data_IF_237854197519
#
_entry.id   IF_237854197519
#
_cell.length_a   1.000
_cell.length_b   1.000
_cell.length_c   1.000
_cell.angle_alpha   90.00
_cell.angle_beta   90.00
_cell.angle_gamma   90.00
#
_symmetry.space_group_name_H-M   'P 1'
#
loop_
_entity.id
_entity.type
_entity.pdbx_description
1 polymer ?
#
# COMPACT_ATOMS: atom_id res chain seq x y z
N UNK A 1 -0.05 22.42 -17.50
CA UNK A 1 -0.51 21.77 -16.07
C UNK A 1 0.50 22.00 -15.15
N UNK A 2 -0.48 22.22 -14.20
CA UNK A 2 0.44 22.26 -12.38
C UNK A 2 0.89 20.85 -12.10
N UNK A 3 2.48 21.21 -12.29
CA UNK A 3 2.97 19.93 -11.62
C UNK A 3 3.00 19.79 -9.96
N UNK A 4 2.52 18.39 -9.63
CA UNK A 4 1.97 18.82 -8.02
C UNK A 4 3.43 17.64 -7.21
N UNK A 5 3.41 17.82 -5.97
CA UNK A 5 4.62 16.99 -5.61
C UNK A 5 3.46 15.82 -4.92
N UNK A 6 4.52 14.28 -5.02
CA UNK A 6 3.84 13.30 -3.57
C UNK A 6 3.28 13.64 -2.64
N UNK A 7 3.69 14.64 -2.05
CA UNK A 7 3.34 15.09 -0.81
C UNK A 7 1.82 15.94 -1.04
N UNK A 8 1.80 16.84 -1.65
CA UNK A 8 0.97 17.44 -2.30
C UNK A 8 -0.45 16.91 -2.56
N UNK A 9 0.02 15.96 -3.23
CA UNK A 9 -1.03 14.72 -3.89
C UNK A 9 -2.10 14.21 -2.27
N UNK A 10 -0.51 13.24 -1.86
CA UNK A 10 -0.87 12.46 -0.73
C UNK A 10 -2.04 13.38 0.22
N UNK A 11 -1.61 14.68 0.83
CA UNK A 11 -2.31 15.48 1.67
C UNK A 11 -4.04 15.67 0.76
N UNK A 12 -4.12 15.87 -0.67
CA UNK A 12 -5.38 16.06 -1.05
C UNK A 12 -5.89 14.80 -0.98
N UNK A 13 -5.49 13.54 -1.07
CA UNK A 13 -6.10 12.28 -0.81
C UNK A 13 -6.72 12.08 0.02
N UNK A 14 -5.89 12.24 1.44
CA UNK A 14 -6.49 12.13 2.86
C UNK A 14 -7.64 12.95 3.25
N UNK A 15 -8.16 13.84 2.53
CA UNK A 15 -9.55 15.38 2.67
C UNK A 15 -10.77 14.06 2.16
N UNK A 16 -10.37 13.28 1.64
CA UNK A 16 -11.70 11.91 1.24
C UNK A 16 -11.34 10.83 2.05
N UNK A 17 -13.08 10.71 2.75
CA UNK A 17 -13.32 9.90 4.13
C UNK A 17 -12.97 8.36 3.94
N UNK A 18 -13.22 8.05 2.69
CA UNK A 18 -13.28 6.62 2.17
C UNK A 18 -11.54 6.37 1.65
N UNK A 19 -10.72 7.11 1.25
CA UNK A 19 -9.48 6.65 1.49
C UNK A 19 -8.61 7.11 2.56
N UNK A 20 -8.68 8.14 3.59
CA UNK A 20 -8.29 8.05 4.50
C UNK A 20 -8.70 6.71 5.56
N UNK A 21 -9.57 6.34 5.34
CA UNK A 21 -10.04 5.00 6.65
C UNK A 21 -9.81 3.92 5.59
N UNK A 22 -9.30 3.59 4.44
CA UNK A 22 -8.79 2.58 4.00
C UNK A 22 -7.11 2.91 4.43
N UNK A 23 -6.78 3.86 4.03
CA UNK A 23 -5.60 4.47 4.36
C UNK A 23 -4.88 4.21 5.68
N UNK A 24 -5.64 4.56 6.84
CA UNK A 24 -5.30 4.00 8.12
C UNK A 24 -5.48 2.69 8.53
N UNK A 25 -6.51 1.73 7.99
CA UNK A 25 -6.88 0.63 8.23
C UNK A 25 -5.62 -0.13 7.20
N UNK A 26 -4.81 0.40 6.46
CA UNK A 26 -3.53 -0.74 5.68
C UNK A 26 -2.22 0.06 6.98
N UNK A 27 -2.37 1.37 7.26
CA UNK A 27 -1.11 1.40 7.99
C UNK A 27 -1.61 0.37 9.54
N UNK A 28 -2.90 0.02 9.93
CA UNK A 28 -2.98 -0.87 11.12
C UNK A 28 -3.24 -1.78 11.19
N UNK A 29 -3.29 -2.80 9.97
CA UNK A 29 -3.12 -3.94 9.51
C UNK A 29 -2.50 -4.56 8.17
N UNK A 30 -1.12 -5.21 8.89
CA UNK A 30 -0.65 -6.09 8.22
C UNK A 30 -1.37 -7.11 8.31
N UNK A 31 -2.27 -7.85 7.58
CA UNK A 31 -2.78 -9.10 7.90
C UNK A 31 -1.88 -10.34 7.44
N UNK A 32 -1.24 -10.91 8.18
CA UNK A 32 -0.81 -12.24 7.52
C UNK A 32 -0.98 -12.47 5.80
N UNK A 33 -1.91 -12.28 5.80
CA UNK A 33 -2.66 -12.56 4.02
C UNK A 33 -2.55 -10.90 2.97
N UNK A 34 -2.09 -9.67 3.91
CA UNK A 34 -1.81 -8.40 3.33
C UNK A 34 -1.10 -8.95 2.19
N UNK A 35 -1.82 -8.16 0.65
CA UNK A 35 -0.77 -9.03 -0.72
C UNK A 35 -0.32 -7.31 -1.09
N UNK A 36 0.63 -6.76 -1.61
CA UNK A 36 0.79 -5.85 -2.24
C UNK A 36 1.34 -6.33 -3.35
N UNK A 37 0.32 -5.27 -4.60
CA UNK A 37 0.52 -5.89 -5.71
C UNK A 37 1.35 -4.81 -6.67
N UNK A 38 2.47 -4.74 -7.13
CA UNK A 38 3.36 -4.36 -7.78
C UNK A 38 3.13 -4.32 -9.17
N UNK A 39 3.10 -3.30 -10.06
CA UNK A 39 2.36 -3.11 -11.58
C UNK A 39 3.48 -2.28 -12.06
N UNK A 40 4.27 -3.47 -13.06
CA UNK A 40 5.67 -2.86 -13.29
C UNK A 40 5.37 -2.34 -14.91
N UNK A 41 6.11 -1.65 -15.70
CA UNK A 41 5.78 -0.66 -17.07
C UNK A 41 5.75 -1.74 -18.23
N UNK A 42 6.67 -2.33 -17.81
CA UNK A 42 6.22 -4.14 -18.99
C UNK A 42 4.55 -4.65 -18.99
N UNK A 43 3.87 -3.97 -17.97
CA UNK A 43 2.83 -4.76 -17.74
C UNK A 43 2.50 -6.17 -16.95
N UNK A 44 3.91 -6.32 -16.39
CA UNK A 44 4.01 -7.81 -15.29
C UNK A 44 3.04 -7.24 -14.21
N UNK A 45 2.29 -8.20 -13.51
CA UNK A 45 1.98 -8.32 -12.17
C UNK A 45 2.89 -8.68 -10.96
N UNK A 46 3.18 -8.26 -9.91
CA UNK A 46 4.07 -9.29 -8.66
C UNK A 46 3.39 -8.77 -7.58
N UNK A 47 3.18 -9.89 -6.51
CA UNK A 47 2.05 -10.11 -5.53
C UNK A 47 3.49 -10.51 -4.51
N UNK A 48 3.76 -9.48 -3.68
CA UNK A 48 4.31 -9.20 -2.45
C UNK A 48 3.55 -9.44 -1.07
N UNK A 49 4.36 -10.17 -0.10
CA UNK A 49 3.58 -10.29 1.04
C UNK A 49 4.10 -9.21 1.90
N UNK A 50 3.65 -8.54 2.86
CA UNK A 50 4.43 -7.81 3.64
C UNK A 50 4.97 -9.18 4.82
N UNK A 51 6.04 -9.50 4.68
CA UNK A 51 6.35 -10.51 6.21
C UNK A 51 7.06 -9.52 6.94
N UNK A 52 6.50 -8.47 7.45
CA UNK A 52 6.56 -7.77 8.79
C UNK A 52 6.38 -8.91 9.99
N UNK A 53 5.61 -10.09 9.98
CA UNK A 53 5.57 -10.98 10.97
C UNK A 53 6.50 -12.23 10.47
N UNK A 54 8.08 -11.42 10.62
CA UNK A 54 9.64 -12.88 10.69
C UNK A 54 9.23 -13.48 11.84
N UNK A 55 8.29 -14.41 11.39
CA UNK A 55 7.94 -16.26 11.76
C UNK A 55 7.62 -17.15 10.50
N UNK A 56 8.59 -16.86 9.45
CA UNK A 56 8.63 -18.13 9.15
C UNK A 56 9.61 -19.14 9.96
N UNK A 57 9.20 -20.39 10.33
CA UNK A 57 9.01 -21.25 11.19
C UNK A 57 9.26 -21.91 9.44
N UNK A 58 10.37 -22.22 8.98
CA UNK A 58 10.59 -23.14 7.99
C UNK A 58 10.59 -24.61 9.05
N UNK A 59 9.34 -25.17 8.66
CA UNK A 59 9.76 -26.73 8.37
C UNK A 59 10.92 -27.33 7.70
#
# INVERSE_FOLDING_TARGET
MKWITHKELHDEFLKDSKYRVAYEAELKNPEPDYQIIFHHDDGTEEVVFDAQNGNLQEE
#
